data_IF_356746992890
#
_entry.id   IF_356746992890
#
_cell.length_a   1.000
_cell.length_b   1.000
_cell.length_c   1.000
_cell.angle_alpha   90.00
_cell.angle_beta   90.00
_cell.angle_gamma   90.00
#
_symmetry.space_group_name_H-M   'P 1'
#
loop_
_entity.id
_entity.type
_entity.pdbx_description
1 polymer ?
#
# COMPACT_ATOMS: atom_id res chain seq x y z
N UNK A 1 21.38 9.63 -12.35
CA UNK A 1 20.78 8.83 -11.23
C UNK A 1 21.97 7.83 -10.97
N UNK A 2 22.01 6.99 -9.99
CA UNK A 2 23.26 5.51 -9.77
C UNK A 2 22.30 4.19 -10.39
N UNK A 3 22.95 3.28 -11.42
CA UNK A 3 22.33 2.94 -12.20
C UNK A 3 21.45 1.47 -10.73
N UNK A 4 22.46 1.02 -9.69
CA UNK A 4 21.83 0.15 -8.82
C UNK A 4 20.53 0.55 -8.24
N UNK A 5 19.93 2.12 -8.21
CA UNK A 5 18.67 2.60 -7.57
C UNK A 5 17.89 2.18 -9.07
N UNK A 6 18.42 2.24 -10.33
CA UNK A 6 17.34 2.34 -11.05
C UNK A 6 16.75 0.99 -11.41
N UNK A 7 17.53 0.11 -11.43
CA UNK A 7 17.85 -1.62 -11.22
C UNK A 7 16.00 -1.84 -10.18
N UNK A 8 16.82 -1.06 -9.14
CA UNK A 8 15.47 -1.38 -7.94
C UNK A 8 14.59 -0.50 -8.02
N UNK A 9 14.14 0.08 -9.10
CA UNK A 9 12.82 0.76 -9.48
C UNK A 9 12.40 0.34 -10.78
N UNK A 10 13.04 -0.45 -11.62
CA UNK A 10 12.22 -1.27 -12.71
C UNK A 10 12.01 -2.63 -12.16
N UNK A 11 12.72 -3.51 -10.67
CA UNK A 11 11.78 -4.40 -10.39
C UNK A 11 10.56 -4.06 -9.46
N UNK A 12 10.60 -2.77 -8.72
CA UNK A 12 9.33 -1.96 -7.84
C UNK A 12 8.11 -2.04 -9.06
N UNK A 13 8.64 -1.58 -10.30
CA UNK A 13 7.47 -1.19 -11.53
C UNK A 13 7.01 -2.46 -12.08
N UNK A 14 7.87 -3.48 -12.48
CA UNK A 14 7.58 -4.94 -12.60
C UNK A 14 6.39 -5.50 -11.11
N UNK A 15 6.93 -5.26 -10.17
CA UNK A 15 6.06 -5.92 -9.08
C UNK A 15 4.82 -5.07 -9.01
N UNK A 16 4.81 -3.56 -8.65
CA UNK A 16 3.45 -2.98 -8.51
C UNK A 16 3.24 -3.14 -10.10
N UNK A 17 3.08 -3.32 -11.01
CA UNK A 17 2.22 -3.90 -12.48
C UNK A 17 1.62 -5.09 -12.22
N UNK A 18 2.36 -6.22 -11.49
CA UNK A 18 1.64 -7.70 -11.50
C UNK A 18 0.73 -7.38 -10.41
N UNK A 19 0.64 -6.43 -9.49
CA UNK A 19 -0.18 -6.20 -8.43
C UNK A 19 -1.49 -6.01 -8.64
N UNK A 20 -1.33 -4.73 -9.81
CA UNK A 20 -2.56 -4.36 -9.85
C UNK A 20 -3.34 -4.31 -10.90
N UNK A 21 -2.53 -4.06 -11.96
CA UNK A 21 -3.17 -4.52 -13.11
C UNK A 21 -4.47 -5.56 -13.70
N UNK A 22 -4.59 -6.72 -12.52
CA UNK A 22 -5.83 -7.01 -12.48
C UNK A 22 -6.85 -6.48 -12.28
N UNK A 23 -7.27 -5.79 -12.07
CA UNK A 23 -8.47 -4.90 -11.54
C UNK A 23 -8.44 -4.35 -13.06
N UNK A 24 -7.66 -4.39 -13.83
CA UNK A 24 -8.22 -3.71 -15.42
C UNK A 24 -8.46 -4.76 -16.12
N UNK A 25 -8.69 -5.51 -15.57
CA UNK A 25 -8.45 -7.20 -16.61
C UNK A 25 -9.76 -8.26 -15.99
N UNK A 26 -10.43 -7.59 -14.86
CA UNK A 26 -10.89 -8.40 -13.66
C UNK A 26 -12.16 -9.34 -14.72
N UNK A 27 -13.30 -8.83 -15.47
CA UNK A 27 -14.37 -8.86 -16.60
C UNK A 27 -13.56 -10.06 -17.13
N UNK A 28 -12.45 -9.72 -18.26
CA UNK A 28 -11.89 -10.48 -19.05
C UNK A 28 -11.38 -12.07 -18.29
N UNK A 29 -10.98 -11.76 -17.52
CA UNK A 29 -10.51 -13.16 -16.45
C UNK A 29 -11.64 -13.96 -15.81
N UNK A 30 -12.67 -13.26 -15.41
CA UNK A 30 -13.76 -14.01 -14.92
C UNK A 30 -14.53 -14.52 -16.30
N UNK A 31 -14.49 -13.87 -17.14
CA UNK A 31 -14.95 -14.68 -18.63
C UNK A 31 -14.31 -15.81 -19.36
N UNK A 32 -12.94 -15.42 -19.02
CA UNK A 32 -12.15 -16.60 -19.74
C UNK A 32 -12.21 -17.74 -18.73
N UNK A 33 -11.77 -17.48 -17.54
CA UNK A 33 -12.30 -18.95 -16.36
C UNK A 33 -13.10 -19.21 -15.77
N UNK A 34 -14.33 -18.46 -16.61
CA UNK A 34 -15.68 -19.68 -15.98
C UNK A 34 -15.98 -19.18 -14.88
N UNK A 35 -15.51 -18.23 -14.12
CA UNK A 35 -16.03 -17.37 -12.51
C UNK A 35 -16.83 -16.24 -12.49
N UNK A 36 -17.27 -16.33 -11.54
CA UNK A 36 -18.02 -14.74 -10.85
C UNK A 36 -16.85 -13.46 -11.01
N UNK A 37 -17.27 -12.14 -11.39
CA UNK A 37 -16.42 -10.99 -10.69
C UNK A 37 -15.68 -11.24 -9.62
N UNK A 38 -16.76 -11.49 -8.42
CA UNK A 38 -16.74 -11.79 -6.77
C UNK A 38 -15.24 -13.12 -6.60
N UNK A 39 -15.08 -13.89 -7.27
CA UNK A 39 -14.27 -15.02 -7.42
C UNK A 39 -13.32 -14.31 -7.75
N UNK A 40 -12.85 -13.66 -8.97
CA UNK A 40 -12.15 -13.16 -9.49
C UNK A 40 -11.61 -12.52 -8.78
N UNK A 41 -11.92 -11.22 -8.13
CA UNK A 41 -11.75 -10.24 -6.83
C UNK A 41 -10.94 -10.93 -5.68
N UNK A 42 -11.35 -12.28 -5.46
CA UNK A 42 -10.39 -12.72 -4.72
C UNK A 42 -8.92 -13.31 -5.10
N UNK A 43 -8.30 -13.28 -6.29
CA UNK A 43 -7.63 -13.41 -6.75
C UNK A 43 -6.38 -11.73 -5.92
N UNK A 44 -7.06 -10.87 -6.15
CA UNK A 44 -6.48 -9.80 -5.27
C UNK A 44 -6.86 -9.90 -4.09
N UNK A 45 -7.56 -10.87 -3.26
CA UNK A 45 -7.21 -10.67 -1.88
C UNK A 45 -6.47 -11.80 -1.27
N UNK A 46 -6.01 -13.13 -2.45
CA UNK A 46 -4.98 -13.90 -2.22
C UNK A 46 -3.61 -13.53 -2.08
N UNK A 47 -3.55 -12.65 -3.26
CA UNK A 47 -1.67 -12.02 -3.73
C UNK A 47 -1.91 -10.84 -2.48
N UNK A 48 -2.42 -9.97 -1.79
CA UNK A 48 -2.20 -9.14 -0.97
C UNK A 48 -2.28 -9.84 0.61
N UNK A 49 -3.00 -10.81 0.99
CA UNK A 49 -2.87 -11.90 1.68
C UNK A 49 -1.22 -12.73 1.47
N UNK A 50 -0.92 -12.77 0.82
CA UNK A 50 0.24 -13.65 0.15
C UNK A 50 1.57 -12.52 0.48
N UNK A 51 1.46 -11.38 0.46
CA UNK A 51 2.32 -10.64 0.59
C UNK A 51 2.42 -10.06 2.41
N UNK A 52 1.27 -9.90 3.26
CA UNK A 52 1.00 -9.73 4.02
C UNK A 52 2.08 -11.19 5.24
N UNK A 53 1.52 -12.05 4.78
CA UNK A 53 2.37 -13.14 5.32
C UNK A 53 3.37 -13.73 4.82
N UNK A 54 3.66 -13.32 3.60
CA UNK A 54 5.13 -14.27 2.93
C UNK A 54 6.29 -13.14 3.37
N UNK A 55 5.79 -11.56 3.26
CA UNK A 55 7.32 -10.85 3.72
C UNK A 55 7.73 -11.25 5.07
N UNK A 56 7.39 -11.66 6.18
CA UNK A 56 8.11 -11.99 7.41
C UNK A 56 8.58 -13.65 6.88
N UNK A 57 7.89 -14.47 6.59
CA UNK A 57 9.02 -15.41 6.24
C UNK A 57 9.78 -15.58 5.10
N UNK A 58 9.73 -15.29 3.86
CA UNK A 58 10.71 -15.08 3.34
C UNK A 58 11.95 -13.94 3.79
N UNK A 59 11.89 -12.65 4.51
CA UNK A 59 12.44 -11.95 5.09
C UNK A 59 13.61 -13.10 6.39
N UNK A 60 13.22 -13.47 7.10
CA UNK A 60 13.35 -14.81 7.99
C UNK A 60 14.51 -15.51 7.07
N UNK A 61 13.75 -16.14 6.07
CA UNK A 61 14.39 -17.19 4.92
C UNK A 61 15.98 -16.53 4.15
N UNK A 62 15.92 -15.62 4.06
CA UNK A 62 16.56 -14.73 3.55
C UNK A 62 17.63 -13.92 4.51
N UNK A 63 17.52 -13.57 5.18
CA UNK A 63 18.24 -13.07 6.54
C UNK A 63 19.76 -13.62 6.36
N UNK A 64 20.22 -14.60 6.04
CA UNK A 64 21.59 -15.19 6.27
C UNK A 64 22.02 -14.47 4.84
N UNK A 65 21.19 -14.50 3.67
CA UNK A 65 21.87 -14.39 2.36
C UNK A 65 22.59 -13.33 2.40
N UNK A 66 23.85 -12.56 1.41
CA UNK A 66 23.92 -11.85 0.76
C UNK A 66 22.83 -11.30 -0.14
N UNK A 67 22.54 -9.67 0.33
CA UNK A 67 21.64 -8.99 -0.28
C UNK A 67 21.36 -8.81 -1.95
N UNK A 68 21.90 -8.89 -2.61
CA UNK A 68 22.54 -9.14 -3.80
C UNK A 68 21.66 -10.46 -4.55
N UNK A 69 22.41 -11.46 -3.66
CA UNK A 69 21.70 -12.74 -3.76
C UNK A 69 20.14 -12.80 -3.49
N UNK A 70 19.71 -12.30 -1.95
CA UNK A 70 18.44 -12.39 -1.76
C UNK A 70 17.27 -11.38 -2.89
N UNK A 71 18.08 -10.47 -3.03
CA UNK A 71 17.27 -9.66 -4.38
C UNK A 71 17.24 -10.39 -5.20
N UNK A 72 18.28 -11.23 -6.06
CA UNK A 72 17.86 -12.71 -7.15
C UNK A 72 16.96 -13.39 -7.34
N UNK A 73 17.20 -13.78 -5.51
CA UNK A 73 16.07 -14.83 -5.57
C UNK A 73 14.68 -14.68 -5.35
N UNK A 74 14.58 -13.43 -4.62
CA UNK A 74 13.29 -12.92 -4.80
C UNK A 74 12.43 -11.94 -6.56
N UNK A 75 13.45 -11.58 -6.80
CA UNK A 75 13.37 -11.63 -8.66
C UNK A 75 12.69 -12.95 -9.37
N UNK A 76 13.76 -14.21 -8.84
CA UNK A 76 13.55 -15.33 -9.76
C UNK A 76 12.22 -15.98 -9.33
N UNK A 77 11.89 -15.88 -8.39
CA UNK A 77 10.32 -16.01 -7.70
C UNK A 77 9.22 -15.60 -8.58
N UNK A 78 9.25 -13.99 -8.64
CA UNK A 78 9.06 -13.17 -9.46
C UNK A 78 8.70 -13.19 -10.69
N UNK A 79 9.56 -13.63 -11.03
CA UNK A 79 9.54 -14.04 -12.68
C UNK A 79 9.12 -15.80 -13.11
N UNK A 80 9.40 -16.72 -12.09
CA UNK A 80 8.31 -17.70 -11.94
C UNK A 80 7.23 -17.77 -11.63
N UNK A 81 6.40 -17.10 -10.62
CA UNK A 81 5.29 -16.76 -10.34
C UNK A 81 4.77 -16.24 -11.55
N UNK A 82 4.77 -15.15 -12.23
CA UNK A 82 4.36 -14.89 -13.26
C UNK A 82 4.40 -15.40 -14.83
N UNK A 83 5.43 -15.91 -14.86
CA UNK A 83 4.75 -17.61 -16.14
C UNK A 83 3.79 -18.44 -16.01
N UNK A 84 4.12 -18.94 -14.03
CA UNK A 84 2.39 -19.79 -13.76
C UNK A 84 1.59 -18.87 -14.04
N UNK A 85 1.64 -17.42 -13.72
CA UNK A 85 -0.10 -16.67 -13.75
C UNK A 85 -0.53 -16.70 -15.17
N UNK A 86 1.05 -17.01 -16.16
CA UNK A 86 0.39 -16.47 -17.85
C UNK A 86 -0.14 -18.03 -17.90
N UNK A 87 0.41 -19.10 -17.63
CA UNK A 87 0.34 -20.18 -18.00
C UNK A 87 -0.98 -20.49 -17.26
N UNK A 88 -1.48 -20.44 -16.62
CA UNK A 88 -2.30 -20.67 -15.68
C UNK A 88 -4.06 -21.67 -15.97
N UNK A 89 -4.33 -22.59 -16.32
CA UNK A 89 -4.87 -23.60 -16.82
C UNK A 89 -6.49 -22.95 -16.32
N UNK A 90 -6.57 -22.93 -15.11
CA UNK A 90 -7.67 -22.39 -14.29
C UNK A 90 -7.38 -21.31 -13.27
N UNK A 91 -8.91 -21.34 -12.95
CA UNK A 91 -8.74 -20.10 -11.43
C UNK A 91 -8.07 -21.00 -10.51
N UNK A 92 -8.08 -21.85 -10.02
CA UNK A 92 -7.14 -22.67 -8.72
C UNK A 92 -5.62 -22.74 -8.55
N UNK A 93 -5.29 -22.85 -10.29
CA UNK A 93 -4.01 -22.71 -10.40
C UNK A 93 -3.14 -21.30 -9.95
N UNK A 94 -4.09 -20.08 -10.91
CA UNK A 94 -3.94 -19.08 -10.81
C UNK A 94 -4.02 -18.45 -9.59
N UNK A 95 -4.70 -18.50 -8.53
CA UNK A 95 -4.76 -18.24 -7.11
C UNK A 95 -3.17 -18.56 -6.38
N UNK A 96 -2.73 -20.20 -6.78
CA UNK A 96 -1.24 -20.92 -6.07
C UNK A 96 -0.51 -19.55 -6.44
N UNK A 97 -0.35 -19.47 -8.10
CA UNK A 97 0.37 -18.43 -8.60
C UNK A 97 0.52 -17.56 -8.49
N UNK A 98 -0.65 -16.41 -7.72
CA UNK A 98 -0.73 -14.92 -7.44
C UNK A 98 -0.45 -14.94 -5.92
N UNK A 99 -0.78 -16.23 -5.14
CA UNK A 99 0.28 -16.43 -3.79
C UNK A 99 1.55 -16.16 -3.73
N UNK A 100 2.25 -17.44 -4.58
CA UNK A 100 3.60 -17.32 -4.68
C UNK A 100 4.12 -16.34 -5.32
N UNK A 101 4.03 -15.86 -5.86
CA UNK A 101 3.92 -14.26 -6.84
C UNK A 101 4.42 -13.22 -5.60
N UNK A 102 3.35 -13.00 -4.57
CA UNK A 102 3.10 -12.44 -3.43
C UNK A 102 4.23 -12.50 -2.65
N UNK A 103 4.86 -13.46 -2.47
CA UNK A 103 5.79 -13.84 -0.71
C UNK A 103 6.57 -12.86 -1.74
N UNK A 104 7.07 -12.59 -2.84
CA UNK A 104 8.57 -11.68 -3.09
C UNK A 104 8.54 -10.57 -3.26
N UNK A 105 6.92 -9.76 -3.14
CA UNK A 105 6.76 -8.24 -3.01
C UNK A 105 7.06 -7.77 -1.89
N UNK A 106 6.63 -7.91 -0.84
CA UNK A 106 6.88 -7.22 0.69
C UNK A 106 8.41 -7.27 1.34
N UNK A 107 8.85 -8.92 0.76
CA UNK A 107 10.73 -8.96 1.36
C UNK A 107 11.61 -7.66 -0.10
N UNK A 108 10.89 -7.91 -1.18
CA UNK A 108 11.92 -6.98 -1.86
C UNK A 108 11.67 -5.53 -1.64
N UNK A 109 10.54 -4.99 -1.06
CA UNK A 109 10.54 -3.79 -0.76
C UNK A 109 11.07 -3.54 0.68
N UNK A 110 11.20 -4.32 1.00
CA UNK A 110 11.73 -4.15 2.63
C UNK A 110 13.41 -4.50 2.45
N UNK A 111 13.93 -5.49 1.82
CA UNK A 111 15.17 -5.62 1.55
C UNK A 111 15.88 -4.68 0.42
N UNK A 112 15.06 -4.38 -0.17
CA UNK A 112 15.50 -3.25 -1.39
C UNK A 112 15.49 -1.82 -0.71
N UNK A 113 15.22 -1.37 0.05
CA UNK A 113 14.79 -0.09 0.90
C UNK A 113 16.14 -0.15 1.89
N UNK A 114 16.57 -1.40 2.45
CA UNK A 114 17.67 -1.43 2.66
C UNK A 114 19.00 -1.10 1.80
N UNK A 115 18.57 -1.76 1.09
CA UNK A 115 19.68 -1.69 -0.26
C UNK A 115 20.06 -0.27 -0.80
N UNK A 116 18.71 0.04 -1.15
CA UNK A 116 19.01 1.41 -1.46
C UNK A 116 19.41 2.52 -0.77
N UNK A 117 19.39 2.37 0.63
CA UNK A 117 19.81 3.48 1.55
C UNK A 117 20.97 3.38 1.88
N UNK A 118 21.43 1.85 1.48
CA UNK A 118 22.72 1.55 1.84
C UNK A 118 24.07 2.18 0.81
N UNK A 119 23.54 2.29 -0.62
CA UNK A 119 24.02 3.22 -1.75
C UNK A 119 24.51 4.00 -1.75
N UNK A 120 24.29 5.23 -0.94
CA UNK A 120 24.31 6.56 -0.54
C UNK A 120 24.32 6.75 1.00
N UNK A 121 24.96 8.36 0.52
CA UNK A 121 25.14 8.95 1.83
C UNK A 121 24.34 9.11 2.83
N UNK A 122 24.57 9.50 4.15
CA UNK A 122 23.50 9.00 4.94
C UNK A 122 22.40 10.30 4.93
N UNK A 123 22.49 11.25 4.12
CA UNK A 123 21.60 12.85 4.11
C UNK A 123 20.79 12.19 2.98
N UNK A 124 21.14 11.45 2.16
CA UNK A 124 20.61 10.90 1.10
C UNK A 124 19.69 9.79 0.89
N UNK A 125 19.76 8.81 1.96
CA UNK A 125 19.28 7.62 1.95
C UNK A 125 17.40 8.10 1.84
N UNK A 126 16.51 8.80 2.47
CA UNK A 126 15.66 8.85 2.17
C UNK A 126 15.45 9.26 0.90
N UNK A 127 15.57 10.00 0.17
CA UNK A 127 15.73 10.11 -1.77
C UNK A 127 15.96 8.78 -2.44
N UNK A 128 16.78 7.90 -1.63
CA UNK A 128 17.16 6.82 -2.73
C UNK A 128 16.31 5.50 -2.53
N UNK A 129 15.68 5.79 -0.98
CA UNK A 129 14.35 4.29 -1.04
C UNK A 129 13.09 5.67 -2.05
N UNK A 130 13.08 6.83 -2.20
CA UNK A 130 11.93 7.09 -2.70
C UNK A 130 11.70 6.54 -3.94
N UNK A 131 13.16 6.71 -4.28
CA UNK A 131 13.53 6.83 -5.82
C UNK A 131 13.21 5.08 -6.28
N UNK A 132 13.57 4.28 -5.57
CA UNK A 132 13.03 2.87 -5.53
C UNK A 132 11.37 2.81 -5.96
N UNK A 133 10.82 3.47 -4.93
CA UNK A 133 9.40 3.24 -5.05
C UNK A 133 8.77 4.23 -5.80
N UNK A 134 9.73 5.13 -6.80
CA UNK A 134 9.11 5.76 -8.38
C UNK A 134 8.47 4.79 -9.21
N UNK A 135 9.16 3.43 -9.22
CA UNK A 135 8.71 2.30 -10.32
C UNK A 135 7.47 1.72 -9.81
N UNK A 136 7.03 1.56 -7.96
CA UNK A 136 5.77 1.35 -8.56
C UNK A 136 4.77 2.26 -8.40
N UNK A 137 4.84 3.91 -8.11
CA UNK A 137 4.51 4.89 -9.08
C UNK A 137 4.22 5.09 -10.59
N UNK A 138 5.47 4.48 -10.63
CA UNK A 138 5.12 4.68 -12.43
C UNK A 138 4.22 2.93 -12.72
N UNK A 139 4.11 1.97 -12.44
CA UNK A 139 3.11 1.07 -12.42
C UNK A 139 2.39 1.38 -12.75
N UNK A 140 1.89 2.32 -11.51
CA UNK A 140 0.57 3.21 -11.03
C UNK A 140 -0.28 3.38 -12.92
N UNK A 141 1.22 4.43 -13.33
CA UNK A 141 0.40 5.71 -13.79
C UNK A 141 0.59 5.25 -15.30
N UNK A 142 1.40 4.11 -15.84
CA UNK A 142 2.07 3.41 -17.26
C UNK A 142 1.64 1.80 -16.93
N UNK A 143 2.15 1.48 -15.66
CA UNK A 143 2.09 -0.57 -16.22
C UNK A 143 0.62 -0.96 -16.26
N UNK A 144 -0.18 -0.39 -15.10
CA UNK A 144 -1.77 -1.01 -15.04
C UNK A 144 -2.40 -0.77 -16.53
N UNK A 145 -2.11 1.02 -17.18
CA UNK A 145 -3.10 0.83 -18.13
C UNK A 145 -2.72 0.13 -19.29
N UNK A 146 -0.92 0.55 -19.42
CA UNK A 146 -0.97 -0.59 -20.69
C UNK A 146 -0.85 -2.08 -20.62
N UNK A 147 -0.66 -2.53 -19.45
CA UNK A 147 -1.13 -4.31 -18.91
C UNK A 147 -2.68 -4.12 -19.51
N UNK A 148 -3.18 -3.56 -18.74
CA UNK A 148 -4.67 -3.86 -19.12
C UNK A 148 -5.21 -3.43 -20.86
N UNK A 149 -4.44 -2.94 -21.30
CA UNK A 149 -5.23 -2.13 -23.11
C UNK A 149 -4.32 -3.37 -23.48
N UNK A 150 -3.36 -3.84 -23.32
CA UNK A 150 -2.57 -5.41 -23.45
C UNK A 150 -3.20 -6.56 -23.36
N UNK A 151 -3.94 -6.55 -22.15
CA UNK A 151 -4.66 -7.44 -21.83
C UNK A 151 -5.90 -7.72 -22.55
N UNK A 152 -6.62 -6.64 -22.90
CA UNK A 152 -7.79 -6.49 -23.49
C UNK A 152 -7.61 -6.57 -24.80
N UNK A 153 -6.33 -6.24 -25.93
CA UNK A 153 -6.33 -7.26 -26.83
C UNK A 153 -5.54 -8.26 -27.52
N UNK A 154 -4.86 -8.48 -26.51
CA UNK A 154 -4.07 -9.82 -26.85
C UNK A 154 -4.70 -11.01 -25.76
N UNK A 155 -5.45 -10.91 -25.17
CA UNK A 155 -5.98 -11.51 -23.81
C UNK A 155 -4.88 -11.32 -22.44
N UNK A 156 -5.40 -11.49 -21.30
CA UNK A 156 -5.34 -11.34 -20.23
C UNK A 156 -3.85 -12.12 -19.77
N UNK A 157 -3.71 -12.82 -20.16
CA UNK A 157 -2.29 -13.94 -20.24
C UNK A 157 -1.28 -12.98 -20.83
N UNK A 158 -1.47 -12.17 -22.13
CA UNK A 158 -0.06 -11.45 -22.40
C UNK A 158 0.34 -10.46 -21.70
N UNK A 159 -0.39 -10.06 -20.60
CA UNK A 159 -0.23 -8.79 -19.18
C UNK A 159 1.13 -9.80 -18.71
N UNK A 160 0.68 -10.74 -18.01
CA UNK A 160 1.72 -12.06 -17.33
C UNK A 160 3.16 -12.09 -17.93
N UNK A 161 2.80 -12.29 -19.53
CA UNK A 161 3.93 -12.45 -20.46
C UNK A 161 5.12 -11.29 -20.38
N UNK A 162 4.12 -9.79 -20.61
CA UNK A 162 4.74 -8.73 -20.78
C UNK A 162 5.61 -8.46 -19.16
N UNK A 163 4.70 -8.64 -17.95
CA UNK A 163 5.52 -8.55 -16.38
C UNK A 163 6.59 -9.49 -16.57
N UNK A 164 6.70 -10.60 -17.38
CA UNK A 164 7.57 -11.88 -17.36
C UNK A 164 8.89 -10.76 -17.64
N UNK A 165 8.58 -10.21 -18.76
CA UNK A 165 9.77 -9.64 -19.77
C UNK A 165 10.19 -8.70 -18.46
N UNK A 166 9.58 -7.47 -18.55
CA UNK A 166 9.89 -6.38 -17.22
C UNK A 166 10.50 -7.18 -16.37
N UNK A 167 10.33 -8.26 -15.47
CA UNK A 167 11.16 -9.08 -14.54
C UNK A 167 12.40 -9.34 -14.81
N UNK A 168 12.87 -10.05 -15.99
CA UNK A 168 14.19 -10.49 -16.61
C UNK A 168 14.80 -9.33 -16.84
N UNK A 169 14.46 -8.31 -17.61
CA UNK A 169 15.10 -7.30 -17.60
C UNK A 169 15.65 -6.66 -15.84
N UNK A 170 14.47 -6.22 -15.11
CA UNK A 170 14.82 -6.34 -13.74
C UNK A 170 16.15 -7.11 -13.08
N UNK A 171 15.66 -8.56 -13.22
CA UNK A 171 16.91 -9.32 -13.27
C UNK A 171 18.49 -9.01 -13.56
N UNK A 172 19.01 -9.01 -14.94
CA UNK A 172 19.73 -8.46 -15.15
C UNK A 172 19.98 -7.02 -15.08
N UNK A 173 19.14 -6.22 -14.95
CA UNK A 173 20.28 -4.73 -14.38
C UNK A 173 20.06 -4.96 -12.61
N UNK A 174 19.48 -6.07 -11.66
CA UNK A 174 20.10 -5.96 -10.57
C UNK A 174 21.35 -6.92 -10.80
N UNK A 175 21.63 -7.79 -11.69
CA UNK A 175 22.83 -8.80 -11.61
C UNK A 175 24.11 -7.99 -12.09
N UNK A 176 23.69 -6.92 -13.33
CA UNK A 176 25.06 -5.91 -13.87
C UNK A 176 25.19 -4.87 -12.83
N UNK A 177 24.19 -4.48 -12.42
CA UNK A 177 24.59 -3.04 -11.60
C UNK A 177 24.45 -3.08 -10.24
N UNK A 178 23.85 -3.95 -9.52
CA UNK A 178 23.89 -3.93 -7.76
C UNK A 178 25.31 -4.69 -7.45
N UNK A 179 26.01 -3.74 -6.56
CA UNK A 179 27.20 -4.20 -5.68
C UNK A 179 27.46 -6.01 -5.04
N UNK A 180 28.67 -6.40 -5.50
CA UNK A 180 28.43 -7.86 -4.94
C UNK A 180 28.78 -8.07 -3.09
N UNK A 181 28.84 -6.90 -2.64
CA UNK A 181 29.32 -6.49 -1.22
C UNK A 181 28.49 -5.85 -1.23
N UNK A 182 27.52 -5.60 -0.13
CA UNK A 182 26.56 -4.80 0.18
C UNK A 182 27.23 -5.24 1.85
N UNK A 183 27.07 -4.43 2.68
CA UNK A 183 27.35 -4.36 4.64
C UNK A 183 26.00 -4.67 4.99
N UNK A 184 26.33 -5.53 5.82
CA UNK A 184 24.72 -6.42 6.25
C UNK A 184 25.07 -5.60 8.02
N UNK A 185 23.98 -4.62 7.88
CA UNK A 185 23.57 -4.03 9.45
C UNK A 185 22.74 -5.30 10.28
N UNK A 186 23.55 -6.13 11.00
CA UNK A 186 22.91 -7.25 12.00
C UNK A 186 21.85 -6.67 12.97
N UNK A 187 20.64 -6.42 12.30
CA UNK A 187 19.40 -6.30 13.45
C UNK A 187 18.75 -7.63 14.16
N UNK A 188 18.36 -7.68 15.48
CA UNK A 188 17.64 -8.39 16.15
C UNK A 188 16.48 -8.17 15.82
N UNK A 189 15.79 -8.84 14.86
CA UNK A 189 13.94 -8.58 14.41
C UNK A 189 13.33 -8.99 15.74
N UNK A 190 13.61 -9.99 16.81
CA UNK A 190 12.54 -10.47 17.82
C UNK A 190 13.25 -9.21 18.75
N UNK A 191 13.51 -8.26 19.04
CA UNK A 191 13.67 -7.34 19.64
C UNK A 191 12.82 -6.20 19.10
N UNK A 192 13.31 -6.00 17.91
CA UNK A 192 11.89 -5.34 17.45
C UNK A 192 10.44 -4.93 17.27
N UNK A 193 10.26 -6.67 17.55
CA UNK A 193 8.98 -7.53 17.25
C UNK A 193 7.90 -6.51 18.84
N UNK A 194 8.90 -5.87 20.11
CA UNK A 194 8.54 -5.53 21.26
C UNK A 194 7.47 -4.23 20.86
N UNK A 195 7.78 -3.50 19.49
CA UNK A 195 6.86 -2.15 19.21
C UNK A 195 5.27 -2.93 18.99
N UNK A 196 4.91 -4.17 18.61
CA UNK A 196 3.42 -4.50 18.56
C UNK A 196 3.11 -5.04 19.63
N UNK A 197 3.42 -4.01 21.30
CA UNK A 197 2.93 -4.66 22.24
C UNK A 197 2.34 -2.90 22.31
N UNK A 198 2.86 -1.80 21.87
CA UNK A 198 2.48 -0.61 21.97
C UNK A 198 1.16 -0.28 21.27
N UNK A 199 -0.05 -0.36 21.97
CA UNK A 199 -1.12 0.27 21.70
C UNK A 199 -1.32 1.18 20.70
N UNK A 200 -0.42 2.37 21.07
CA UNK A 200 -0.30 3.41 19.43
C UNK A 200 0.15 3.14 18.09
N UNK A 201 0.89 1.90 18.76
CA UNK A 201 1.50 1.11 16.94
C UNK A 201 0.45 0.54 16.51
N UNK A 202 -0.59 -0.28 17.47
CA UNK A 202 -1.87 -1.15 16.79
C UNK A 202 -2.53 0.00 16.56
N UNK A 203 -2.88 0.39 17.12
CA UNK A 203 -3.53 1.91 16.59
C UNK A 203 -3.42 2.29 15.24
N UNK A 204 -2.42 2.69 14.01
CA UNK A 204 -1.95 3.68 13.31
C UNK A 204 -2.23 2.41 12.28
N UNK A 205 -1.77 1.00 12.64
CA UNK A 205 -1.98 -0.47 11.88
C UNK A 205 -3.23 -0.50 11.29
N UNK A 206 -4.07 -0.61 11.95
CA UNK A 206 -5.23 -0.23 12.11
C UNK A 206 -6.35 0.75 10.83
N UNK A 207 -5.52 1.75 11.37
CA UNK A 207 -6.04 2.99 10.37
C UNK A 207 -5.30 2.64 8.87
N UNK A 208 -4.10 2.02 8.67
CA UNK A 208 -3.68 1.67 7.46
C UNK A 208 -4.76 0.51 6.91
N UNK A 209 -4.47 -0.15 7.91
CA UNK A 209 -5.77 -1.60 7.27
C UNK A 209 -7.36 -0.95 6.78
N UNK A 210 -8.02 -0.38 7.60
CA UNK A 210 -9.65 0.58 7.37
C UNK A 210 -9.02 1.49 6.28
N UNK A 211 -8.11 2.11 6.20
CA UNK A 211 -7.86 3.09 4.82
C UNK A 211 -7.51 2.19 3.79
N UNK A 212 -6.77 1.52 3.41
CA UNK A 212 -6.63 0.26 2.15
C UNK A 212 -8.00 -0.70 2.13
N UNK A 213 -8.26 -0.98 3.01
CA UNK A 213 -9.99 -1.58 2.83
C UNK A 213 -10.92 -0.60 2.04
N UNK A 214 -11.07 0.89 2.57
CA UNK A 214 -11.82 1.61 1.89
C UNK A 214 -11.33 1.84 0.76
N UNK A 215 -10.12 1.60 -0.14
CA UNK A 215 -9.80 1.86 -1.28
C UNK A 215 -10.46 0.69 -2.34
N UNK A 216 -9.80 -0.43 -1.77
CA UNK A 216 -9.78 -1.80 -1.99
C UNK A 216 -11.13 -2.69 -2.41
N UNK A 217 -11.89 -1.92 -1.26
CA UNK A 217 -13.42 -2.47 -1.60
C UNK A 217 -14.00 -2.41 -3.08
N UNK A 218 -13.52 -0.68 -3.40
CA UNK A 218 -14.31 -0.11 -4.52
C UNK A 218 -13.44 -0.43 -6.01
N UNK A 219 -12.14 -0.10 -5.45
CA UNK A 219 -10.87 -0.23 -6.49
C UNK A 219 -10.92 -1.75 -7.42
N UNK A 220 -10.82 -2.45 -6.48
CA UNK A 220 -11.32 -3.83 -7.08
C UNK A 220 -11.81 -4.56 -8.26
N UNK A 221 -13.19 -3.59 -8.01
CA UNK A 221 -14.26 -3.52 -8.92
C UNK A 221 -14.07 -2.71 -9.81
N UNK A 222 -13.24 -1.46 -9.98
CA UNK A 222 -13.78 -0.57 -10.81
C UNK A 222 -14.21 -0.57 -12.33
N UNK A 223 -13.44 -1.63 -12.71
CA UNK A 223 -13.90 -2.00 -14.26
C UNK A 223 -15.24 -2.57 -14.21
N UNK A 224 -15.78 -3.29 -13.64
CA UNK A 224 -17.39 -3.82 -13.80
C UNK A 224 -18.01 -2.80 -13.38
N UNK A 225 -17.80 -1.60 -12.84
CA UNK A 225 -18.60 -0.11 -12.61
C UNK A 225 -18.81 0.60 -13.45
N UNK A 226 -17.27 0.78 -14.30
CA UNK A 226 -17.26 1.46 -15.33
C UNK A 226 -18.02 0.60 -16.30
N UNK A 227 -18.16 -0.37 -16.72
CA UNK A 227 -18.13 -0.85 -17.77
C UNK A 227 -19.73 -1.37 -17.91
N UNK A 228 -20.37 -2.07 -16.72
CA UNK A 228 -21.59 -2.71 -17.06
C UNK A 228 -22.70 -1.27 -16.03
N UNK A 229 -22.41 0.04 -15.13
CA UNK A 229 -22.97 0.99 -14.40
C UNK A 229 -22.62 2.36 -15.11
N UNK A 230 -21.44 2.24 -15.74
CA UNK A 230 -21.19 4.07 -16.41
C UNK A 230 -21.34 3.35 -18.05
N UNK A 231 -21.65 2.15 -18.55
CA UNK A 231 -21.56 1.74 -19.91
C UNK A 231 -20.01 2.40 -20.83
N UNK A 232 -19.21 2.39 -19.81
CA UNK A 232 -17.68 2.66 -20.51
C UNK A 232 -17.50 1.60 -21.64
N UNK A 233 -16.61 1.59 -22.64
CA UNK A 233 -15.97 0.77 -23.45
C UNK A 233 -14.91 0.13 -22.90
N UNK A 234 -14.14 -0.92 -22.78
CA UNK A 234 -13.26 -0.95 -22.15
C UNK A 234 -11.75 -0.27 -22.84
N UNK A 235 -11.77 0.66 -23.42
CA UNK A 235 -10.65 1.46 -24.06
C UNK A 235 -10.67 3.23 -22.98
N UNK A 236 -12.01 3.00 -22.66
CA UNK A 236 -12.32 4.13 -21.74
C UNK A 236 -11.95 3.74 -20.32
N UNK A 237 -12.35 2.69 -19.87
CA UNK A 237 -11.61 2.31 -18.56
C UNK A 237 -9.72 2.22 -18.63
N UNK A 238 -8.90 1.95 -19.82
CA UNK A 238 -7.49 2.09 -19.68
C UNK A 238 -7.49 3.20 -19.46
N UNK A 239 -7.90 4.34 -20.10
CA UNK A 239 -7.99 5.97 -19.84
C UNK A 239 -8.01 6.51 -17.78
N UNK A 240 -9.19 5.73 -17.77
CA UNK A 240 -10.31 6.24 -16.08
C UNK A 240 -8.73 5.50 -15.23
N UNK A 241 -8.14 4.43 -15.54
CA UNK A 241 -7.17 4.06 -14.89
C UNK A 241 -5.75 4.80 -14.89
N UNK A 242 -5.52 5.55 -16.33
CA UNK A 242 -4.29 6.08 -16.23
C UNK A 242 -4.27 7.29 -15.25
N UNK A 243 -5.76 8.22 -14.99
CA UNK A 243 -6.52 9.47 -14.74
C UNK A 243 -6.25 9.39 -13.23
N UNK A 244 -6.55 7.68 -12.80
CA UNK A 244 -6.22 7.53 -10.86
C UNK A 244 -4.61 7.26 -11.26
N UNK A 245 -4.27 6.92 -12.11
CA UNK A 245 -2.64 6.58 -11.44
C UNK A 245 -2.10 8.06 -11.41
N UNK A 246 -2.48 8.69 -12.59
CA UNK A 246 -1.98 10.54 -12.51
C UNK A 246 -2.11 10.77 -10.86
N UNK A 247 -3.97 10.62 -10.51
CA UNK A 247 -4.38 10.85 -9.19
C UNK A 247 -3.21 10.78 -7.82
N UNK A 248 -3.19 9.02 -8.21
CA UNK A 248 -2.04 8.53 -7.59
C UNK A 248 -0.50 9.61 -7.10
N UNK A 249 -0.36 9.95 -8.56
CA UNK A 249 1.32 10.18 -8.33
C UNK A 249 0.96 11.76 -7.58
N UNK A 250 0.24 12.63 -7.99
CA UNK A 250 -0.04 14.30 -7.28
C UNK A 250 -0.56 13.77 -5.42
N UNK A 251 -1.27 13.08 -5.68
CA UNK A 251 -1.93 12.26 -4.43
C UNK A 251 -0.37 12.57 -3.50
N UNK A 252 0.43 11.59 -3.90
CA UNK A 252 1.48 10.87 -2.89
C UNK A 252 2.61 12.50 -2.42
N UNK A 253 2.57 13.06 -3.37
CA UNK A 253 3.27 14.58 -3.55
C UNK A 253 2.75 15.54 -2.40
N UNK A 254 1.49 15.61 -2.57
CA UNK A 254 0.69 16.38 -1.40
C UNK A 254 1.00 16.15 -0.41
N UNK A 255 0.31 14.62 -0.39
CA UNK A 255 0.30 13.63 1.42
C UNK A 255 1.32 14.67 1.81
N UNK A 256 2.66 13.82 1.45
CA UNK A 256 4.41 14.70 1.91
C UNK A 256 4.04 16.00 2.67
N UNK A 257 3.57 16.92 1.53
CA UNK A 257 3.91 18.12 2.15
C UNK A 257 2.51 18.47 3.43
N UNK A 258 1.72 17.38 3.31
CA UNK A 258 0.84 17.97 4.41
C UNK A 258 0.64 17.04 5.26
N UNK A 259 1.69 15.98 5.65
CA UNK A 259 2.51 15.86 6.87
C UNK A 259 3.43 16.53 7.34
N UNK A 260 4.33 16.99 7.04
CA UNK A 260 5.37 17.97 7.34
C UNK A 260 4.80 18.99 7.96
N UNK A 261 3.62 19.66 7.47
CA UNK A 261 2.74 20.60 7.90
C UNK A 261 1.99 20.50 9.35
N UNK A 262 1.26 19.68 8.95
CA UNK A 262 0.18 19.22 10.83
C UNK A 262 -0.31 17.85 10.23
N UNK A 263 0.16 17.00 10.96
CA UNK A 263 0.29 15.38 10.54
C UNK A 263 -1.29 14.88 11.30
N UNK A 264 -1.77 15.32 12.02
CA UNK A 264 -2.66 14.66 12.53
C UNK A 264 -4.40 15.26 12.08
N UNK A 265 -4.51 16.39 12.14
CA UNK A 265 -5.04 17.31 10.87
C UNK A 265 -4.92 17.23 9.93
N UNK A 266 -4.19 16.94 8.77
CA UNK A 266 -4.05 16.20 7.84
C UNK A 266 -4.54 14.73 8.07
N UNK A 267 -3.93 13.74 8.56
CA UNK A 267 -4.80 12.70 8.26
C UNK A 267 -6.16 12.37 8.25
N UNK A 268 -7.24 13.54 9.49
CA UNK A 268 -8.66 13.61 9.66
C UNK A 268 -9.39 14.02 8.78
N UNK A 269 -8.27 15.08 7.85
CA UNK A 269 -9.37 16.06 6.74
C UNK A 269 -9.03 14.96 5.74
N UNK A 270 -8.03 14.31 5.68
CA UNK A 270 -8.24 13.32 4.07
C UNK A 270 -9.04 12.07 4.14
N UNK A 271 -9.42 12.00 5.09
CA UNK A 271 -10.12 10.43 5.32
C UNK A 271 -11.55 11.22 5.58
N UNK A 272 -11.84 12.04 6.10
CA UNK A 272 -12.86 12.83 5.77
C UNK A 272 -13.69 13.05 4.09
N UNK A 273 -12.33 13.58 4.30
CA UNK A 273 -12.36 14.11 2.13
C UNK A 273 -12.65 12.59 1.16
N UNK A 274 -11.85 11.79 1.79
CA UNK A 274 -12.24 10.35 1.15
C UNK A 274 -13.82 9.89 1.13
N UNK A 275 -14.22 9.75 2.66
CA UNK A 275 -15.70 9.51 2.69
C UNK A 275 -16.44 10.29 1.95
N UNK A 276 -16.31 11.59 1.59
CA UNK A 276 -17.07 12.75 0.91
C UNK A 276 -17.32 12.29 -0.64
N UNK A 277 -15.62 11.92 -0.69
CA UNK A 277 -15.51 11.63 -2.66
C UNK A 277 -15.99 10.21 -2.91
N UNK A 278 -16.14 9.57 -1.81
CA UNK A 278 -16.47 8.19 -1.98
C UNK A 278 -18.29 8.08 -2.15
N UNK A 279 -18.68 8.99 -1.61
CA UNK A 279 -20.39 8.92 -1.23
C UNK A 279 -20.69 9.97 -2.91
N UNK A 280 -19.74 10.86 -3.29
CA UNK A 280 -20.46 11.77 -4.55
C UNK A 280 -20.05 10.19 -5.38
N UNK A 281 -18.89 9.72 -5.40
CA UNK A 281 -18.71 8.53 -6.19
C UNK A 281 -19.62 7.62 -6.58
N UNK A 282 -20.72 7.35 -5.38
CA UNK A 282 -21.85 6.60 -5.27
C UNK A 282 -23.08 6.79 -6.54
N UNK A 283 -23.11 8.17 -6.61
CA UNK A 283 -23.46 8.79 -6.99
C UNK A 283 -23.38 9.29 -9.20
N UNK A 284 -22.35 9.50 -8.93
CA UNK A 284 -21.54 9.59 -10.15
C UNK A 284 -21.35 8.81 -11.27
N UNK A 285 -21.09 7.09 -10.35
CA UNK A 285 -20.42 6.11 -11.07
C UNK A 285 -21.27 6.11 -12.15
N UNK A 286 -22.77 6.36 -12.38
CA UNK A 286 -23.46 6.17 -13.19
C UNK A 286 -23.64 6.90 -14.54
N UNK A 287 -22.37 8.13 -14.91
CA UNK A 287 -21.68 8.73 -15.59
C UNK A 287 -21.13 9.10 -16.06
N UNK A 288 -20.15 8.51 -17.34
CA UNK A 288 -18.92 8.70 -17.77
C UNK A 288 -18.25 9.54 -17.15
N UNK A 289 -18.46 10.74 -17.68
CA UNK A 289 -17.48 12.24 -17.74
C UNK A 289 -17.67 12.56 -15.66
N UNK A 290 -18.77 12.52 -14.97
CA UNK A 290 -18.78 12.40 -13.89
C UNK A 290 -17.89 11.50 -13.15
N UNK A 291 -17.64 10.24 -13.23
CA UNK A 291 -17.10 8.97 -12.51
C UNK A 291 -15.70 9.29 -12.97
N UNK A 292 -15.07 9.97 -14.29
CA UNK A 292 -13.62 10.06 -14.89
C UNK A 292 -13.09 11.28 -13.52
N UNK A 293 -13.89 12.61 -13.39
CA UNK A 293 -13.33 13.31 -12.11
C UNK A 293 -13.67 12.93 -10.69
N UNK A 294 -14.50 12.17 -11.00
CA UNK A 294 -14.29 11.84 -9.09
C UNK A 294 -13.24 10.79 -9.12
N UNK A 295 -12.92 9.91 -9.94
CA UNK A 295 -11.61 9.05 -9.76
C UNK A 295 -10.69 9.49 -9.98
N UNK A 296 -10.54 10.55 -10.40
CA UNK A 296 -9.19 11.49 -10.12
C UNK A 296 -9.09 11.86 -8.97
N UNK A 297 -10.35 12.87 -8.57
CA UNK A 297 -9.77 13.15 -7.42
C UNK A 297 -10.03 12.36 -5.86
N UNK A 298 -10.33 11.39 -6.25
CA UNK A 298 -10.10 9.99 -5.47
C UNK A 298 -8.97 9.21 -5.49
N UNK A 299 -8.78 9.31 -6.82
CA UNK A 299 -6.67 8.83 -6.91
C UNK A 299 -6.11 9.94 -6.01
N UNK A 300 -6.12 10.84 -6.34
CA UNK A 300 -5.46 12.20 -5.25
C UNK A 300 -5.70 11.81 -3.96
N UNK A 301 -6.50 12.32 -2.94
CA UNK A 301 -6.94 11.70 -1.98
C UNK A 301 -6.75 10.15 -1.18
N UNK A 302 -6.79 8.95 -2.40
CA UNK A 302 -6.17 7.99 -1.59
C UNK A 302 -4.88 7.38 -1.59
N UNK A 303 -3.96 8.64 -2.61
CA UNK A 303 -2.95 8.40 -1.86
C UNK A 303 -1.50 9.66 -0.94
N UNK A 304 -2.53 10.54 -1.10
CA UNK A 304 -2.33 11.90 -0.16
C UNK A 304 -2.21 11.50 1.35
N UNK A 305 -2.86 10.63 1.78
CA UNK A 305 -2.88 9.75 3.21
C UNK A 305 -2.10 8.66 3.60
N UNK A 306 -1.01 8.08 2.46
CA UNK A 306 -0.82 7.38 2.66
C UNK A 306 0.86 7.89 3.55
N UNK A 307 1.86 8.93 2.94
CA UNK A 307 2.57 9.50 3.72
C UNK A 307 2.46 10.25 4.96
N UNK A 308 1.58 10.45 5.24
CA UNK A 308 1.04 11.15 6.72
C UNK A 308 0.89 9.65 7.60
N UNK A 309 0.22 8.86 7.24
CA UNK A 309 0.25 7.64 7.97
C UNK A 309 1.77 6.33 8.07
N UNK A 310 2.17 6.76 6.88
CA UNK A 310 4.15 6.56 7.04
C UNK A 310 4.50 7.13 8.36
N UNK A 311 4.70 8.49 8.34
CA UNK A 311 5.18 8.95 9.42
C UNK A 311 4.52 9.02 10.90
N UNK A 312 3.42 8.70 10.74
CA UNK A 312 2.93 8.35 11.96
C UNK A 312 2.98 7.18 12.32
N UNK A 313 3.49 6.07 12.00
CA UNK A 313 3.91 4.87 12.25
C UNK A 313 5.39 5.08 12.85
N UNK A 314 6.30 5.72 12.06
CA UNK A 314 7.49 5.47 12.42
C UNK A 314 7.61 6.86 13.49
N UNK A 315 6.80 8.23 14.01
CA UNK A 315 7.09 8.64 14.96
C UNK A 315 6.92 7.89 16.43
N UNK A 316 5.79 6.88 16.13
CA UNK A 316 4.98 6.30 17.44
C UNK A 316 6.27 5.09 18.33
N UNK A 317 7.27 4.32 16.77
CA UNK A 317 7.44 3.55 16.53
C UNK A 317 9.46 3.93 16.88
N UNK A 318 9.62 5.08 17.21
CA UNK A 318 11.08 5.18 17.15
C UNK A 318 11.92 4.78 17.83
N UNK A 319 11.68 3.50 18.85
CA UNK A 319 12.63 2.58 18.90
C UNK A 319 12.93 1.19 17.59
N UNK A 320 11.88 1.37 16.67
CA UNK A 320 12.15 0.25 15.52
C UNK A 320 11.34 1.04 14.24
N UNK A 321 12.05 1.87 13.63
CA UNK A 321 11.39 2.59 12.64
C UNK A 321 10.98 1.57 11.55
N UNK A 322 12.31 0.89 11.31
CA UNK A 322 12.35 0.24 9.84
C UNK A 322 11.58 -1.10 10.15
N UNK A 323 11.15 -1.22 11.32
CA UNK A 323 10.02 -2.78 11.34
C UNK A 323 9.01 -1.89 11.17
N UNK A 324 8.61 -0.91 12.09
CA UNK A 324 7.47 -0.24 11.86
C UNK A 324 6.87 -0.07 10.81
N UNK A 325 7.75 0.67 10.03
CA UNK A 325 7.50 0.33 8.49
C UNK A 325 7.42 -0.67 7.44
N UNK A 326 7.87 -1.02 7.48
CA UNK A 326 7.82 -2.88 7.57
C UNK A 326 6.01 -3.40 7.65
N UNK A 327 5.76 -3.28 8.94
CA UNK A 327 4.72 -3.86 9.14
C UNK A 327 3.37 -2.74 8.64
N UNK A 328 3.47 -1.68 8.67
CA UNK A 328 3.04 -1.12 8.41
C UNK A 328 2.29 -1.36 6.86
N UNK A 329 3.32 -1.17 5.81
CA UNK A 329 3.15 -1.86 4.51
C UNK A 329 2.56 -3.43 4.21
N UNK A 330 2.29 -4.39 5.21
CA UNK A 330 1.67 -5.64 5.80
C UNK A 330 0.52 -5.52 6.22
N UNK A 331 0.31 -3.96 6.88
CA UNK A 331 -1.36 -3.46 7.36
C UNK A 331 -2.07 -3.31 5.98
N UNK A 332 -1.40 -1.94 4.99
CA UNK A 332 -1.80 -2.00 3.79
C UNK A 332 -2.47 -3.19 2.87
N UNK A 333 -1.31 -4.17 3.05
CA UNK A 333 -2.17 -5.19 1.94
C UNK A 333 -3.40 -6.12 3.09
N UNK A 334 -3.02 -6.15 3.94
CA UNK A 334 -4.34 -6.58 4.94
C UNK A 334 -5.31 -5.87 4.30
N UNK A 335 -5.68 -4.58 4.26
CA UNK A 335 -6.49 -3.73 4.18
C UNK A 335 -6.88 -3.92 2.69
N UNK A 336 -5.80 -4.12 1.90
CA UNK A 336 -6.25 -4.82 0.33
C UNK A 336 -6.94 -5.36 0.33
N UNK A 337 -6.44 -6.49 0.77
CA UNK A 337 -7.22 -8.04 0.89
C UNK A 337 -8.63 -8.24 1.42
N UNK A 338 -8.93 -7.22 2.94
CA UNK A 338 -9.90 -7.12 3.62
C UNK A 338 -10.84 -6.26 2.32
N UNK A 339 -10.30 -5.45 2.06
CA UNK A 339 -11.19 -4.18 0.64
C UNK A 339 -11.79 -5.42 0.05
N UNK A 340 -10.88 -6.16 -0.65
CA UNK A 340 -11.10 -6.50 -2.13
C UNK A 340 -12.55 -8.12 -1.43
N UNK A 341 -11.82 -8.69 -0.49
CA UNK A 341 -13.26 -9.43 0.46
C UNK A 341 -14.14 -8.45 0.47
N UNK A 342 -14.31 -7.65 1.43
CA UNK A 342 -15.87 -7.26 1.49
C UNK A 342 -16.57 -6.61 0.24
N UNK A 343 -15.94 -6.43 -1.05
CA UNK A 343 -16.50 -5.71 -2.26
C UNK A 343 -16.96 -7.12 -2.65
N UNK A 344 -16.38 -8.29 -2.91
CA UNK A 344 -17.25 -9.28 -3.74
C UNK A 344 -17.86 -9.90 -2.47
N UNK A 345 -17.93 -9.78 -1.19
CA UNK A 345 -18.87 -11.01 -0.42
C UNK A 345 -20.06 -9.95 -0.38
N UNK A 346 -20.46 -8.55 -0.65
CA UNK A 346 -21.44 -7.33 -0.80
C UNK A 346 -21.72 -8.04 -2.13
N UNK A 347 -21.03 -8.04 -3.18
CA UNK A 347 -21.85 -8.46 -4.64
C UNK A 347 -22.53 -10.06 -4.67
N UNK A 348 -21.72 -10.63 -4.18
CA UNK A 348 -22.10 -12.56 -3.78
C UNK A 348 -23.22 -12.70 -3.01
N UNK A 349 -23.53 -11.37 -2.27
CA UNK A 349 -24.97 -11.43 -1.73
C UNK A 349 -25.37 -10.13 -2.05
N UNK A 350 -25.74 -9.97 -3.56
CA UNK A 350 -27.13 -9.63 -4.33
C UNK A 350 -26.78 -7.83 -4.34
N UNK A 351 -25.85 -7.48 -3.69
CA UNK A 351 -25.58 -6.02 -3.45
C UNK A 351 -25.39 -5.87 -5.21
N UNK A 352 -26.17 -4.48 -5.71
CA UNK A 352 -25.77 -4.00 -7.06
C UNK A 352 -23.79 -3.13 -6.60
N UNK A 353 -23.12 -3.47 -8.00
CA UNK A 353 -22.21 -2.45 -7.91
C UNK A 353 -21.90 -1.17 -7.54
N UNK A 354 -23.05 -0.33 -7.38
CA UNK A 354 -23.38 0.53 -6.69
C UNK A 354 -23.06 1.01 -5.48
N UNK A 355 -23.70 -0.40 -4.71
CA UNK A 355 -23.39 0.00 -3.54
C UNK A 355 -21.59 -0.57 -2.93
N UNK A 356 -20.93 -0.30 -3.38
CA UNK A 356 -19.41 -0.68 -3.18
C UNK A 356 -18.59 0.52 -2.97
N UNK A 357 -19.37 1.86 -3.28
CA UNK A 357 -18.99 3.08 -3.24
C UNK A 357 -19.25 2.95 -1.29
N UNK A 358 -20.29 2.72 -1.21
CA UNK A 358 -20.44 2.91 0.46
C UNK A 358 -20.44 2.18 1.13
N UNK A 359 -19.49 0.65 1.14
CA UNK A 359 -18.50 0.07 2.01
C UNK A 359 -17.27 1.10 2.21
N UNK A 360 -16.74 1.16 0.93
CA UNK A 360 -15.63 2.15 0.93
C UNK A 360 -15.74 3.82 1.88
N UNK A 361 -17.02 4.46 1.76
CA UNK A 361 -17.67 4.82 3.14
C UNK A 361 -17.23 5.00 4.28
N UNK A 362 -18.11 3.60 4.56
CA UNK A 362 -18.18 2.69 5.68
C UNK A 362 -16.43 2.62 6.63
N UNK A 363 -15.75 2.20 5.55
CA UNK A 363 -13.93 1.76 6.46
C UNK A 363 -13.24 2.93 6.26
N UNK A 364 -13.62 4.08 5.61
CA UNK A 364 -13.32 5.13 5.68
C UNK A 364 -13.70 6.13 6.97
N UNK A 365 -14.77 6.27 7.22
CA UNK A 365 -15.06 6.74 8.61
C UNK A 365 -15.04 5.88 9.66
N UNK A 366 -14.41 4.18 9.46
CA UNK A 366 -14.06 3.94 10.63
C UNK A 366 -12.50 4.26 11.30
N UNK A 367 -11.87 4.21 10.27
CA UNK A 367 -10.47 4.69 9.82
C UNK A 367 -10.51 6.27 10.77
N UNK A 368 -11.20 7.10 10.00
CA UNK A 368 -11.69 8.43 10.98
C UNK A 368 -11.99 8.04 12.68
N UNK A 369 -12.54 7.44 13.11
CA UNK A 369 -12.71 7.46 14.08
C UNK A 369 -12.07 6.78 14.71
N UNK A 370 -11.19 5.69 14.36
CA UNK A 370 -9.70 5.53 14.92
C UNK A 370 -9.03 6.48 15.32
N UNK A 371 -8.81 7.16 14.03
CA UNK A 371 -8.10 8.84 14.07
C UNK A 371 -8.06 9.44 15.35
N UNK A 372 -9.44 9.88 15.23
CA UNK A 372 -9.92 10.78 16.39
C UNK A 372 -9.77 9.95 17.64
N UNK A 373 -9.65 9.00 18.16
CA UNK A 373 -9.62 8.10 19.02
C UNK A 373 -8.25 8.12 19.57
N UNK A 374 -7.22 7.65 18.55
CA UNK A 374 -5.82 8.21 18.90
C UNK A 374 -5.38 9.48 19.23
N UNK A 375 -5.77 10.47 18.34
CA UNK A 375 -5.54 11.54 18.42
C UNK A 375 -6.11 12.31 20.19
N UNK A 376 -7.85 12.00 20.33
CA UNK A 376 -7.81 12.33 21.70
C UNK A 376 -7.24 11.80 23.17
N UNK A 377 -6.53 10.20 22.89
CA UNK A 377 -5.89 9.35 24.01
C UNK A 377 -4.57 10.24 24.10
N UNK A 378 -4.00 10.66 23.10
CA UNK A 378 -2.60 11.57 23.34
C UNK A 378 -2.76 12.32 23.68
N UNK A 379 -3.72 13.51 23.57
CA UNK A 379 -4.14 14.69 24.06
C UNK A 379 -4.41 14.40 25.76
N UNK A 380 -5.41 13.14 26.12
CA UNK A 380 -5.18 12.91 27.53
C UNK A 380 -4.24 12.57 28.37
N UNK A 381 -3.48 11.81 27.75
CA UNK A 381 -2.17 11.43 27.95
C UNK A 381 -0.88 12.44 28.58
N UNK A 382 -1.32 12.90 27.14
CA UNK A 382 0.19 14.41 27.76
C UNK A 382 -0.45 15.14 28.69
N UNK A 383 -2.13 15.81 28.70
CA UNK A 383 -2.21 16.73 29.77
C UNK A 383 -1.97 15.98 31.42
N UNK A 384 -1.99 14.37 31.44
CA UNK A 384 -1.92 13.67 32.83
C UNK A 384 -0.32 13.69 32.88
N UNK A 385 0.45 13.46 32.35
CA UNK A 385 1.87 14.03 32.49
C UNK A 385 1.95 15.52 32.65
N UNK A 386 1.24 16.20 32.34
CA UNK A 386 1.52 17.94 32.56
C UNK A 386 1.39 17.76 34.11
N UNK A 387 0.36 17.47 34.54
CA UNK A 387 -0.48 17.83 35.81
C UNK A 387 0.67 17.30 36.84
N UNK A 388 0.78 15.96 36.48
CA UNK A 388 2.35 14.96 37.47
C UNK A 388 3.20 15.86 37.63
N UNK A 389 3.77 16.68 36.47
CA UNK A 389 5.09 17.43 36.91
C UNK A 389 4.77 19.15 37.32
N UNK A 390 3.85 19.12 37.36
CA UNK A 390 2.81 20.29 38.37
C UNK A 390 3.89 20.46 39.82
N UNK A 391 4.76 20.90 39.76
CA UNK A 391 5.39 21.32 41.31
C UNK A 391 4.03 21.57 42.35
N UNK A 392 3.72 20.99 43.46
CA UNK A 392 3.22 21.22 44.72
C UNK A 392 3.33 22.77 45.43
N UNK A 393 2.68 23.29 44.51
CA UNK A 393 2.61 25.14 44.81
C UNK A 393 2.36 25.13 46.46
N UNK A 394 2.50 24.59 47.68
CA UNK A 394 2.06 24.90 48.88
C UNK A 394 3.29 23.98 49.67
N UNK A 395 4.59 24.67 49.92
CA UNK A 395 5.47 24.53 50.98
C UNK A 395 4.77 25.83 51.47
N UNK A 396 4.11 25.99 52.52
CA UNK A 396 4.50 27.12 53.47
C UNK A 396 5.64 27.26 54.01
N UNK A 397 5.76 29.10 53.88
CA UNK A 397 7.66 29.27 53.93
C UNK A 397 7.27 29.62 55.66
N UNK A 398 8.28 28.14 55.99
CA UNK A 398 8.54 27.91 57.83
C UNK A 398 9.72 29.50 58.23
N UNK A 399 10.54 30.30 56.76
CA UNK A 399 11.35 30.81 57.05
C UNK A 399 10.70 32.46 58.07
N UNK A 400 9.22 32.59 58.54
CA UNK A 400 9.28 33.69 59.42
C UNK A 400 8.77 33.85 60.25
N UNK A 401 9.11 32.53 60.83
CA UNK A 401 8.87 32.49 62.56
C UNK A 401 10.78 32.37 63.48
N UNK A 402 11.18 33.22 62.97
CA UNK A 402 12.55 33.25 63.71
C UNK A 402 13.20 34.40 63.58
N UNK A 403 13.11 35.20 63.97
CA UNK A 403 13.75 36.51 65.33
C UNK A 403 12.54 37.33 65.84
N UNK A 404 12.21 37.30 66.46
CA UNK A 404 11.51 37.75 68.11
C UNK A 404 12.79 37.32 69.43
N UNK A 405 13.62 37.47 69.36
CA UNK A 405 13.99 37.92 71.03
C UNK A 405 15.60 38.38 70.94
#
# INVERSE_FOLDING_TARGET
MPLPLLALAIAAFGIGTTEFVIMGLLPDMARDLGVSIPATGMLVSGYALGVTIGAPIVAIATANLPRKRALMSLIALFIAGNIFCALAPNYGFLMVARVVTAFCHGAFFGIGSVVAAGLVAPHKRAQAIALMFTGLTLANVLGVPLGTALGQAAGWRATFWAVTVIGVLAAAALAAWLPKHIEMQKSSLIREFSVLRKPQVLMVLGMSVLTSASLFSVFTYITPILEDVAGMTPHHVTLVLLLFGLGLTVGSTLGGKLADWRLMRSLLTLLACIAVVLTIFAFTCRQPVAAMATIFVWGVLAFAIVPPIQMLIVNRASDAPNLASTLNQGAFNLGNATGAWLGGTAISAGFALTTLPWVGVAMALLALGLTLWSATSERRLRRLAESSHSPRRNQPDIRRLGNRQ
#
